data_IF_502940208861
#
_entry.id   IF_502940208861
#
_cell.length_a   1.000
_cell.length_b   1.000
_cell.length_c   1.000
_cell.angle_alpha   90.00
_cell.angle_beta   90.00
_cell.angle_gamma   90.00
#
_symmetry.space_group_name_H-M   'P 1'
#
loop_
_entity.id
_entity.type
_entity.pdbx_description
1 polymer ?
#
# COMPACT_ATOMS: atom_id res chain seq x y z
N UNK A 1 4.43 56.35 17.49
CA UNK A 1 4.70 55.66 16.46
C UNK A 1 3.83 54.46 16.53
N UNK A 2 2.55 54.50 15.78
CA UNK A 2 1.42 53.03 16.15
C UNK A 2 1.27 52.45 14.67
N UNK A 3 1.76 51.38 14.52
CA UNK A 3 1.80 50.51 13.47
C UNK A 3 0.59 50.16 13.12
N UNK A 4 -0.12 50.22 12.81
CA UNK A 4 -1.71 50.12 12.14
C UNK A 4 -1.31 48.75 11.53
N UNK A 5 -2.27 47.43 11.71
CA UNK A 5 -1.91 46.19 11.32
C UNK A 5 -3.58 46.06 10.25
N UNK A 6 -3.19 45.99 8.94
CA UNK A 6 -4.09 46.03 7.94
C UNK A 6 -4.17 44.38 7.93
N UNK A 7 -5.12 43.88 8.46
CA UNK A 7 -5.85 42.73 7.68
C UNK A 7 -5.78 42.72 6.25
N UNK A 8 -5.01 41.99 5.56
CA UNK A 8 -5.05 41.62 3.94
C UNK A 8 -6.38 40.32 3.98
N UNK A 9 -7.47 40.28 4.00
CA UNK A 9 -8.17 39.13 3.38
C UNK A 9 -8.57 38.82 1.99
N UNK A 10 -7.48 37.69 1.78
CA UNK A 10 -7.42 36.98 0.32
C UNK A 10 -8.66 36.40 -0.45
N UNK A 11 -9.21 36.90 -0.84
CA UNK A 11 -10.50 37.03 -1.77
C UNK A 11 -9.90 35.42 -2.69
N UNK A 12 -10.46 34.24 -2.18
CA UNK A 12 -10.49 33.16 -3.29
C UNK A 12 -11.53 33.43 -4.51
N UNK A 13 -10.63 34.33 -5.21
CA UNK A 13 -11.16 34.01 -6.90
C UNK A 13 -10.37 33.93 -7.77
N UNK A 14 -9.71 33.42 -8.55
CA UNK A 14 -9.66 33.60 -10.32
C UNK A 14 -7.75 33.88 -10.07
N UNK A 15 -7.53 32.64 -9.85
CA UNK A 15 -5.65 32.56 -10.11
C UNK A 15 -5.37 31.51 -11.50
N UNK A 16 -5.82 32.18 -12.39
CA UNK A 16 -5.67 31.39 -13.89
C UNK A 16 -4.52 30.28 -14.01
N UNK A 17 -4.60 28.70 -13.52
CA UNK A 17 -3.72 28.25 -14.16
C UNK A 17 -3.23 28.17 -15.23
N UNK A 18 -1.69 28.48 -15.66
CA UNK A 18 -0.84 28.34 -16.53
C UNK A 18 -0.51 26.92 -16.87
N UNK A 19 -1.46 26.77 -17.91
CA UNK A 19 -0.67 25.08 -18.36
C UNK A 19 0.58 25.65 -19.10
N UNK A 20 1.28 24.76 -18.22
CA UNK A 20 2.91 24.62 -18.47
C UNK A 20 2.36 22.85 -19.79
N UNK A 21 3.33 23.80 -20.62
CA UNK A 21 3.61 22.92 -21.60
C UNK A 21 3.91 21.02 -21.93
N UNK A 22 3.03 20.49 -22.29
CA UNK A 22 2.92 19.41 -22.42
C UNK A 22 4.07 18.60 -22.84
N UNK A 23 5.21 18.33 -22.43
CA UNK A 23 6.14 17.75 -22.81
C UNK A 23 5.72 15.75 -22.44
N UNK A 24 6.28 14.95 -23.52
CA UNK A 24 5.76 13.85 -23.25
C UNK A 24 5.92 12.86 -22.03
N UNK A 25 5.00 12.53 -21.41
CA UNK A 25 5.42 11.65 -19.90
C UNK A 25 4.37 10.74 -20.53
N UNK A 26 3.92 10.37 -21.20
CA UNK A 26 2.98 9.73 -21.73
C UNK A 26 2.87 8.14 -22.28
N UNK A 27 3.94 7.46 -21.86
CA UNK A 27 4.22 6.23 -21.66
C UNK A 27 4.46 5.47 -20.86
N UNK A 28 5.33 6.19 -19.79
CA UNK A 28 5.78 5.09 -18.74
C UNK A 28 4.46 5.15 -17.59
N UNK A 29 3.28 6.25 -17.67
CA UNK A 29 2.57 6.38 -16.40
C UNK A 29 1.36 5.13 -16.57
N UNK A 30 1.06 4.28 -17.71
CA UNK A 30 0.12 3.35 -18.24
C UNK A 30 0.21 2.15 -17.38
N UNK A 31 1.45 1.61 -17.50
CA UNK A 31 1.62 0.57 -16.73
C UNK A 31 1.94 0.64 -15.71
N UNK A 32 1.86 1.88 -14.57
CA UNK A 32 2.36 1.48 -13.22
C UNK A 32 1.24 1.38 -12.16
N UNK A 33 1.03 0.31 -10.93
CA UNK A 33 0.22 0.22 -10.47
C UNK A 33 -0.03 1.03 -8.90
N UNK A 34 1.49 1.30 -8.83
CA UNK A 34 1.77 2.55 -7.49
C UNK A 34 3.11 2.63 -7.91
N UNK A 35 2.92 4.23 -7.69
CA UNK A 35 3.73 5.32 -7.50
C UNK A 35 3.92 5.98 -5.95
N UNK A 36 5.54 5.84 -5.52
CA UNK A 36 5.66 6.95 -4.46
C UNK A 36 6.38 7.83 -4.92
N UNK A 37 6.47 9.18 -3.95
CA UNK A 37 6.99 10.59 -4.88
C UNK A 37 7.32 10.88 -3.17
N UNK A 38 8.52 11.49 -3.54
CA UNK A 38 9.15 12.12 -1.94
C UNK A 38 9.07 11.36 -0.92
N UNK A 39 8.71 10.72 -0.39
CA UNK A 39 8.40 9.41 0.42
C UNK A 39 9.10 9.14 1.13
N UNK A 40 8.78 9.79 3.09
CA UNK A 40 9.70 9.15 3.82
C UNK A 40 8.83 8.90 4.79
N UNK A 41 9.22 7.72 5.84
CA UNK A 41 8.56 7.64 7.00
C UNK A 41 9.83 7.35 8.39
N UNK A 42 9.41 8.62 9.20
CA UNK A 42 10.29 8.42 10.31
C UNK A 42 9.83 8.03 11.75
N UNK A 43 10.33 7.21 12.10
CA UNK A 43 10.05 6.64 13.51
C UNK A 43 9.55 7.93 14.65
N UNK A 44 9.02 7.32 16.15
CA UNK A 44 8.75 8.61 17.39
C UNK A 44 10.15 9.10 17.55
N UNK A 45 11.40 8.82 17.30
CA UNK A 45 12.45 9.60 17.72
C UNK A 45 12.88 10.36 16.27
N UNK A 46 11.86 10.62 15.51
CA UNK A 46 12.86 11.20 14.36
C UNK A 46 13.65 10.88 13.37
N UNK A 47 13.85 9.23 13.66
CA UNK A 47 15.06 8.77 12.53
C UNK A 47 14.01 8.35 11.67
N UNK A 48 15.03 8.66 10.47
CA UNK A 48 14.57 8.16 9.15
C UNK A 48 14.61 6.37 8.96
N UNK A 49 13.50 6.17 8.66
CA UNK A 49 13.27 3.99 8.71
C UNK A 49 13.04 4.12 7.18
N UNK A 50 12.80 4.78 6.27
CA UNK A 50 12.39 4.33 4.65
C UNK A 50 12.55 5.79 3.79
N UNK A 51 13.40 5.81 3.18
CA UNK A 51 13.43 7.64 2.06
C UNK A 51 13.19 6.66 0.82
N UNK A 52 12.70 7.49 0.00
CA UNK A 52 13.11 7.00 -1.62
C UNK A 52 12.42 8.26 -1.94
N UNK A 53 12.85 8.63 -2.98
CA UNK A 53 12.52 9.99 -4.11
C UNK A 53 11.29 10.04 -5.18
N UNK A 54 11.90 8.30 -5.24
CA UNK A 54 10.68 8.29 -6.35
C UNK A 54 10.49 6.30 -6.53
N UNK A 55 9.56 5.65 -6.13
CA UNK A 55 9.34 4.11 -6.41
C UNK A 55 8.42 4.01 -7.38
N UNK A 56 8.33 3.24 -8.40
CA UNK A 56 7.20 3.12 -9.49
C UNK A 56 7.22 1.49 -9.44
N UNK A 57 5.85 1.11 -9.16
CA UNK A 57 6.08 -0.34 -9.43
C UNK A 57 5.03 -0.54 -10.67
N UNK A 58 5.50 -1.62 -11.61
CA UNK A 58 4.55 -1.85 -13.08
C UNK A 58 3.39 -3.04 -12.40
N UNK A 59 2.15 -2.56 -13.04
CA UNK A 59 0.93 -3.73 -13.27
C UNK A 59 1.54 -4.67 -13.82
N UNK A 60 1.19 -5.96 -13.22
CA UNK A 60 1.31 -7.17 -13.89
C UNK A 60 2.75 -7.74 -14.10
N UNK A 61 3.32 -7.49 -13.40
CA UNK A 61 4.96 -7.80 -13.10
C UNK A 61 5.12 -8.49 -11.57
N UNK A 62 5.87 -9.36 -11.44
CA UNK A 62 6.50 -9.60 -10.44
C UNK A 62 7.80 -8.68 -10.25
N UNK A 63 7.87 -8.65 -8.78
CA UNK A 63 9.15 -7.33 -8.49
C UNK A 63 9.21 -8.13 -7.04
N UNK A 64 10.81 -8.11 -6.92
CA UNK A 64 11.36 -8.57 -5.71
C UNK A 64 12.19 -7.29 -5.30
N UNK A 65 11.90 -7.27 -3.55
CA UNK A 65 12.92 -6.14 -3.15
C UNK A 65 13.92 -7.20 -2.47
N UNK A 66 14.97 -6.70 -2.38
CA UNK A 66 16.51 -7.41 -1.81
C UNK A 66 17.26 -6.01 -1.15
N UNK A 67 17.53 -5.91 -0.08
CA UNK A 67 18.62 -5.41 0.80
C UNK A 67 18.95 -5.40 1.87
N UNK A 68 19.74 -4.76 2.48
CA UNK A 68 20.30 -5.93 3.67
C UNK A 68 19.61 -5.60 5.37
N UNK A 69 19.14 -4.42 5.06
CA UNK A 69 18.07 -4.37 6.05
C UNK A 69 17.17 -4.71 6.18
N UNK A 70 15.98 -5.61 7.62
CA UNK A 70 15.81 -6.14 7.42
C UNK A 70 14.18 -5.12 7.97
N UNK A 71 14.80 -4.05 8.64
CA UNK A 71 13.41 -3.00 8.50
C UNK A 71 12.73 -2.18 7.75
N UNK A 72 13.83 -1.87 7.16
CA UNK A 72 13.28 -0.70 5.76
C UNK A 72 12.97 -1.82 4.74
N UNK A 73 12.77 -2.58 4.15
CA UNK A 73 12.53 -4.11 3.36
C UNK A 73 10.73 -3.76 4.28
N UNK A 74 10.64 -3.83 5.22
CA UNK A 74 9.46 -4.55 5.94
C UNK A 74 8.64 -2.79 5.71
N UNK A 75 9.15 -2.41 6.22
CA UNK A 75 8.52 -0.60 6.24
C UNK A 75 8.29 -0.39 4.66
N UNK A 76 8.85 -0.83 3.46
CA UNK A 76 8.10 -0.52 2.40
C UNK A 76 7.53 -1.05 1.71
N UNK A 77 7.47 -3.04 2.65
CA UNK A 77 6.50 -3.92 2.14
C UNK A 77 5.01 -2.94 2.62
N UNK A 78 4.98 -2.61 4.26
CA UNK A 78 4.08 -2.06 5.09
C UNK A 78 3.75 -1.17 4.14
N UNK A 79 4.24 0.01 3.48
CA UNK A 79 4.05 1.24 2.88
C UNK A 79 3.10 0.95 1.48
N UNK A 80 3.65 -0.25 0.94
CA UNK A 80 3.44 -0.34 -0.21
C UNK A 80 1.68 -1.55 0.21
N UNK A 81 1.47 -1.60 0.94
CA UNK A 81 -0.34 -1.88 1.56
C UNK A 81 -0.71 -1.02 1.82
N UNK A 82 -0.18 -0.19 2.00
CA UNK A 82 -1.31 1.04 2.52
C UNK A 82 -1.19 1.09 4.37
N UNK A 83 -0.73 0.00 4.75
CA UNK A 83 -0.36 0.08 6.10
C UNK A 83 1.18 1.10 6.83
N UNK A 84 0.95 1.58 8.00
CA UNK A 84 1.75 2.53 8.61
C UNK A 84 1.60 1.97 10.37
N UNK A 85 2.79 1.94 10.92
CA UNK A 85 2.96 1.82 12.31
C UNK A 85 2.28 2.99 13.03
N UNK A 86 1.73 3.03 13.86
CA UNK A 86 1.13 4.08 14.82
C UNK A 86 1.85 5.14 15.39
N UNK A 87 3.39 4.48 15.34
CA UNK A 87 4.93 5.28 15.96
C UNK A 87 5.72 5.92 15.03
N UNK A 88 4.84 5.99 13.89
CA UNK A 88 5.41 6.63 12.69
C UNK A 88 4.42 7.44 12.05
N UNK A 89 5.46 8.40 11.28
CA UNK A 89 5.18 9.57 10.50
C UNK A 89 5.49 9.62 9.19
N UNK A 90 4.32 9.42 7.91
CA UNK A 90 4.42 9.24 6.78
C UNK A 90 4.22 11.06 6.37
N UNK A 91 5.61 10.78 5.69
CA UNK A 91 5.53 12.17 4.47
C UNK A 91 5.47 12.10 2.68
N UNK A 92 5.41 13.03 1.77
CA UNK A 92 5.25 12.53 0.59
C UNK A 92 3.86 12.22 0.08
N UNK A 93 3.41 11.36 -1.40
CA UNK A 93 2.93 11.00 -1.84
C UNK A 93 2.61 9.95 -2.13
N UNK A 94 1.77 9.15 -2.13
CA UNK A 94 1.20 8.06 -2.76
C UNK A 94 0.50 7.54 -3.68
N UNK A 95 1.03 7.49 -4.52
CA UNK A 95 -0.35 7.19 -6.12
C UNK A 95 -0.52 5.86 -6.17
N UNK A 96 -1.66 5.21 -6.71
CA UNK A 96 -2.55 4.00 -6.85
C UNK A 96 -3.35 3.99 -8.91
N UNK A 97 -3.12 2.97 -8.89
CA UNK A 97 -4.18 2.63 -10.25
C UNK A 97 -5.85 2.71 -9.85
N UNK A 98 -6.25 3.60 -9.89
CA UNK A 98 -7.85 3.71 -10.11
C UNK A 98 -8.69 2.58 -11.06
N UNK A 99 -9.84 2.63 -11.01
CA UNK A 99 -10.49 1.88 -11.98
C UNK A 99 -10.59 2.53 -13.16
N UNK A 100 -10.21 3.68 -13.44
CA UNK A 100 -10.78 4.33 -14.74
C UNK A 100 -9.34 3.99 -15.69
N UNK A 101 -7.96 3.44 -14.71
CA UNK A 101 -6.84 3.01 -15.06
C UNK A 101 -6.07 4.14 -15.10
N UNK A 102 -5.96 5.35 -14.46
CA UNK A 102 -5.41 6.48 -14.06
C UNK A 102 -4.58 6.10 -12.80
N UNK A 103 -3.34 6.91 -12.80
CA UNK A 103 -3.02 7.41 -11.09
C UNK A 103 -3.79 8.15 -10.17
N UNK A 104 -3.84 8.21 -9.18
CA UNK A 104 -4.74 9.24 -8.42
C UNK A 104 -4.01 9.04 -7.16
N UNK A 105 -3.98 10.03 -5.72
CA UNK A 105 -3.45 9.74 -4.76
C UNK A 105 -4.64 8.88 -3.66
N UNK A 106 -3.41 8.17 -3.07
CA UNK A 106 -3.85 6.87 -2.41
C UNK A 106 -5.08 7.40 -1.26
N UNK A 107 -5.91 6.90 -1.47
CA UNK A 107 -6.54 6.49 -0.13
C UNK A 107 -6.64 5.16 0.68
N UNK A 108 -5.91 5.37 2.06
CA UNK A 108 -5.25 4.12 2.58
C UNK A 108 -6.17 3.28 3.25
N UNK A 109 -7.63 3.54 3.45
CA UNK A 109 -8.64 2.53 3.49
C UNK A 109 -9.29 1.60 2.55
N UNK A 110 -9.40 2.80 1.20
CA UNK A 110 -10.13 1.72 -0.06
C UNK A 110 -8.83 0.91 -1.02
N UNK A 111 -7.59 1.71 -0.31
CA UNK A 111 -6.32 0.55 -1.12
C UNK A 111 -6.05 -0.44 -0.53
N UNK A 112 -6.44 -0.59 1.16
CA UNK A 112 -6.47 -1.83 1.77
C UNK A 112 -6.96 -2.50 1.13
N UNK A 113 -8.26 -2.79 0.88
CA UNK A 113 -9.40 -3.64 0.73
C UNK A 113 -8.97 -3.89 -0.89
N UNK A 114 -8.16 -3.87 -1.74
CA UNK A 114 -7.46 -3.88 -2.76
C UNK A 114 -6.03 -4.38 -2.72
N UNK A 115 -5.69 -4.64 -2.04
CA UNK A 115 -4.35 -5.34 -1.82
C UNK A 115 -4.24 -6.62 -0.61
N UNK A 116 -3.93 -8.00 -1.19
CA UNK A 116 -3.71 -9.16 -0.33
C UNK A 116 -2.18 -9.06 0.34
N UNK A 117 -2.56 -8.62 1.71
CA UNK A 117 -0.68 -8.13 2.57
C UNK A 117 -0.93 -9.79 3.12
N UNK A 118 0.24 -10.56 3.14
CA UNK A 118 0.46 -11.17 3.90
C UNK A 118 1.86 -11.07 4.96
N UNK A 119 1.86 -10.67 6.08
CA UNK A 119 2.72 -10.27 6.99
C UNK A 119 3.67 -11.22 7.12
N UNK A 120 4.84 -11.24 7.19
CA UNK A 120 6.27 -11.98 8.03
C UNK A 120 5.69 -12.72 9.00
N UNK A 121 5.25 -12.08 10.05
CA UNK A 121 4.48 -12.91 11.24
C UNK A 121 2.92 -13.60 11.01
N UNK A 122 3.51 -14.84 10.92
CA UNK A 122 1.87 -15.74 11.18
C UNK A 122 1.21 -15.35 12.49
N UNK A 123 0.00 -15.17 12.32
CA UNK A 123 -1.05 -15.43 13.24
C UNK A 123 -1.27 -16.75 13.80
N UNK A 124 -1.60 -16.33 15.40
CA UNK A 124 -1.40 -18.28 16.03
C UNK A 124 -3.35 -17.82 16.21
N UNK A 125 -3.39 -19.24 15.53
CA UNK A 125 -4.84 -19.54 15.40
C UNK A 125 -4.76 -20.27 16.86
N UNK A 126 -3.97 -20.78 17.68
CA UNK A 126 -4.09 -21.90 18.85
C UNK A 126 -5.51 -22.72 18.60
N UNK A 127 -5.14 -24.42 18.44
CA UNK A 127 -6.17 -25.27 18.24
C UNK A 127 -7.46 -25.14 16.74
N UNK A 128 -6.94 -23.79 15.87
CA UNK A 128 -8.22 -24.17 14.66
C UNK A 128 -7.21 -25.31 13.69
N UNK A 129 -7.85 -26.19 13.21
CA UNK A 129 -7.34 -26.49 11.98
C UNK A 129 -7.13 -25.93 10.78
N UNK A 130 -5.79 -25.69 9.51
CA UNK A 130 -5.21 -24.83 8.30
C UNK A 130 -6.98 -24.45 8.15
N UNK A 131 -7.49 -25.73 7.59
CA UNK A 131 -8.84 -26.16 6.56
C UNK A 131 -10.09 -25.10 7.15
N UNK A 132 -10.11 -24.77 8.31
CA UNK A 132 -11.08 -24.29 8.87
C UNK A 132 -10.55 -22.82 8.74
N UNK A 133 -9.52 -22.34 9.47
CA UNK A 133 -9.40 -21.02 8.84
C UNK A 133 -9.66 -20.47 7.13
N UNK A 134 -8.73 -21.27 6.41
CA UNK A 134 -9.00 -20.49 4.49
C UNK A 134 -10.35 -21.13 4.74
N UNK A 135 -11.20 -22.06 4.98
CA UNK A 135 -12.83 -21.89 4.39
C UNK A 135 -13.88 -20.83 5.13
N UNK A 136 -13.48 -20.35 6.19
CA UNK A 136 -13.58 -18.82 7.04
C UNK A 136 -13.29 -17.65 6.56
N UNK A 137 -12.25 -17.82 5.62
CA UNK A 137 -11.65 -16.47 4.69
C UNK A 137 -12.38 -16.26 3.48
N UNK A 138 -12.60 -17.77 3.28
CA UNK A 138 -13.03 -18.12 1.69
C UNK A 138 -14.56 -17.77 1.70
N UNK A 139 -15.49 -17.76 3.12
CA UNK A 139 -16.61 -17.29 3.00
C UNK A 139 -17.02 -16.02 3.32
N UNK A 140 -15.56 -15.27 3.49
CA UNK A 140 -15.81 -13.56 3.91
C UNK A 140 -16.31 -13.29 2.19
N UNK A 141 -14.92 -13.92 1.76
CA UNK A 141 -14.91 -13.56 0.20
C UNK A 141 -16.18 -14.41 -1.01
N UNK A 142 -16.38 -14.62 -0.62
CA UNK A 142 -17.44 -15.19 -1.83
C UNK A 142 -17.75 -16.29 -2.64
N UNK A 143 -16.73 -17.27 -1.60
CA UNK A 143 -15.80 -18.32 -2.61
C UNK A 143 -16.45 -19.60 -1.88
N UNK A 144 -16.16 -20.95 -2.72
CA UNK A 144 -17.12 -22.17 -2.17
C UNK A 144 -15.51 -23.08 -1.48
N UNK A 145 -16.31 -23.58 -0.78
CA UNK A 145 -15.92 -24.41 -0.01
C UNK A 145 -14.51 -25.61 -1.31
N UNK A 146 -15.27 -25.90 -2.06
CA UNK A 146 -14.60 -26.72 -2.67
C UNK A 146 -13.40 -26.04 -3.49
N UNK A 147 -13.21 -24.66 -3.54
CA UNK A 147 -12.04 -23.90 -4.61
C UNK A 147 -10.91 -24.09 -2.90
N UNK A 148 -11.29 -24.07 -2.04
CA UNK A 148 -10.55 -24.03 -0.73
C UNK A 148 -9.63 -25.80 -0.88
N UNK A 149 -10.09 -26.37 -1.19
CA UNK A 149 -9.50 -27.94 -1.30
C UNK A 149 -8.97 -28.37 -2.49
N UNK A 150 -9.47 -28.09 -3.28
CA UNK A 150 -8.56 -27.63 -4.82
C UNK A 150 -6.79 -26.50 -4.77
N UNK A 151 -7.03 -25.79 -3.74
CA UNK A 151 -5.41 -24.45 -3.48
C UNK A 151 -4.70 -25.40 -2.87
N UNK A 152 -5.54 -26.01 -1.65
CA UNK A 152 -4.91 -26.84 -0.52
C UNK A 152 -4.33 -27.98 -1.43
N UNK A 153 -5.00 -28.51 -1.65
CA UNK A 153 -3.83 -29.58 -3.24
C UNK A 153 -3.08 -29.24 -4.07
N UNK A 154 -3.04 -27.79 -4.79
CA UNK A 154 -2.28 -27.16 -5.93
C UNK A 154 -1.36 -26.70 -4.63
N UNK A 155 -1.20 -26.16 -3.61
CA UNK A 155 -0.03 -26.10 -2.45
C UNK A 155 0.37 -27.02 -1.89
N UNK A 156 0.08 -28.18 -2.42
CA UNK A 156 0.92 -29.68 -1.34
C UNK A 156 0.73 -29.56 0.05
N UNK A 157 -0.11 -28.81 0.43
CA UNK A 157 -0.79 -28.80 1.98
C UNK A 157 -2.18 -29.52 2.52
N UNK A 158 -2.03 -30.39 1.67
CA UNK A 158 -3.58 -31.25 1.93
C UNK A 158 -3.51 -32.08 2.66
N UNK A 159 -2.50 -32.80 3.27
CA UNK A 159 -1.94 -33.17 4.21
C UNK A 159 -2.22 -32.41 6.05
N UNK A 160 -2.15 -31.27 5.73
CA UNK A 160 -1.78 -30.37 7.02
C UNK A 160 -3.53 -30.43 7.11
N UNK A 161 -4.60 -30.36 6.52
CA UNK A 161 -5.90 -30.41 6.86
C UNK A 161 -6.16 -30.39 8.37
N UNK A 162 -5.81 -31.53 8.73
CA UNK A 162 -6.08 -31.69 10.27
C UNK A 162 -4.94 -31.36 11.05
N UNK A 163 -4.13 -30.97 10.61
CA UNK A 163 -2.89 -30.31 11.37
C UNK A 163 -3.25 -29.01 12.07
N UNK A 164 -3.58 -29.28 13.81
CA UNK A 164 -3.73 -27.93 14.39
C UNK A 164 -2.62 -26.79 14.41
N UNK A 165 -2.99 -25.94 14.37
CA UNK A 165 -1.47 -24.71 14.54
C UNK A 165 -1.64 -23.94 15.66
#
# INVERSE_FOLDING_TARGET
MQIENKEIKVNLSDSKIKTVKKESVFNETLNTIIKLEKYEVLSKKNECVLKSDTLSIPEGKLIGIIGVNEHEKLNLMDSLAGKCKSTHTIYGHVYTKNKAGGLSMRRSGDWFNRVNYISQSAVDYENVPARSILVSIAKCNGMAEADVDNYMNTFGIERAKSVIF
#
